data_IF_517637382992
#
_entry.id   IF_517637382992
#
_cell.length_a   1.000
_cell.length_b   1.000
_cell.length_c   1.000
_cell.angle_alpha   90.00
_cell.angle_beta   90.00
_cell.angle_gamma   90.00
#
_symmetry.space_group_name_H-M   'P 1'
#
loop_
_entity.id
_entity.type
_entity.pdbx_description
1 polymer ?
#
# COMPACT_ATOMS: atom_id res chain seq x y z
N UNK A 1 8.25 20.42 22.40
CA UNK A 1 9.43 21.01 21.45
C UNK A 1 9.00 20.91 20.12
N UNK A 2 9.05 21.99 19.51
CA UNK A 2 8.34 21.91 18.04
C UNK A 2 9.75 21.78 17.46
N UNK A 3 9.73 20.80 16.62
CA UNK A 3 10.54 20.14 15.41
C UNK A 3 10.38 21.57 14.43
N UNK A 4 11.43 21.84 13.84
CA UNK A 4 11.73 22.48 13.04
C UNK A 4 11.46 22.37 11.41
N UNK A 5 10.26 23.60 10.81
CA UNK A 5 9.57 23.11 9.99
C UNK A 5 10.86 22.87 9.00
N UNK A 6 10.84 21.71 8.28
CA UNK A 6 11.46 21.39 7.07
C UNK A 6 11.71 22.73 6.31
N UNK A 7 12.88 22.91 5.71
CA UNK A 7 13.30 23.25 4.49
C UNK A 7 12.43 22.69 3.18
N UNK A 8 11.84 23.90 2.45
CA UNK A 8 10.99 23.48 1.05
C UNK A 8 11.88 22.36 0.42
N UNK A 9 11.46 21.50 0.23
CA UNK A 9 12.08 20.42 -0.57
C UNK A 9 13.54 19.20 0.15
N UNK A 10 13.39 19.47 1.42
CA UNK A 10 14.15 18.46 1.82
C UNK A 10 13.58 17.35 2.87
N UNK A 11 13.17 16.31 2.45
CA UNK A 11 12.33 15.49 3.31
C UNK A 11 13.36 14.22 4.19
N UNK A 12 13.45 13.82 5.07
CA UNK A 12 13.95 13.38 6.31
C UNK A 12 13.22 11.48 5.93
N UNK A 13 13.75 10.43 5.68
CA UNK A 13 13.33 9.10 6.27
C UNK A 13 13.57 8.65 7.23
N UNK A 14 12.77 8.91 8.30
CA UNK A 14 13.41 7.75 9.47
C UNK A 14 12.98 6.79 9.82
N UNK A 15 13.83 5.43 8.87
CA UNK A 15 13.76 4.25 8.63
C UNK A 15 13.26 3.24 10.11
N UNK A 16 13.06 3.49 10.78
CA UNK A 16 12.81 3.20 12.31
C UNK A 16 11.40 3.24 12.57
N UNK A 17 10.97 4.37 11.81
CA UNK A 17 9.50 4.08 11.74
C UNK A 17 8.75 3.08 11.32
N UNK A 18 7.65 2.53 11.61
CA UNK A 18 6.69 1.20 11.21
C UNK A 18 6.50 1.05 10.05
N UNK A 19 6.04 2.40 9.11
CA UNK A 19 5.69 2.17 7.57
C UNK A 19 6.47 1.92 7.17
N UNK A 20 8.06 2.40 7.13
CA UNK A 20 8.98 1.62 6.02
C UNK A 20 9.26 -0.04 6.44
N UNK A 21 8.48 -0.45 7.25
CA UNK A 21 9.11 -1.86 7.08
C UNK A 21 8.52 -2.94 6.09
N UNK A 22 10.12 -3.28 5.92
CA UNK A 22 10.31 -3.82 4.48
C UNK A 22 10.08 -3.27 3.21
N UNK A 23 10.33 -2.06 3.64
CA UNK A 23 11.23 -0.93 2.16
C UNK A 23 12.43 -0.88 2.89
N UNK A 24 13.10 -0.98 4.06
CA UNK A 24 14.23 -0.27 4.39
C UNK A 24 15.23 -0.90 3.64
N UNK A 25 15.75 -2.05 3.38
CA UNK A 25 16.53 -2.31 2.75
C UNK A 25 16.86 -1.65 0.91
N UNK A 26 15.63 -1.37 0.41
CA UNK A 26 15.73 -0.86 -0.74
C UNK A 26 15.90 0.49 -0.73
N UNK A 27 15.12 1.44 0.25
CA UNK A 27 15.79 2.76 0.69
C UNK A 27 17.21 2.88 0.81
N UNK A 28 17.38 2.18 1.86
CA UNK A 28 19.11 2.02 2.31
C UNK A 28 20.07 1.85 0.96
N UNK A 29 19.85 0.94 0.26
CA UNK A 29 20.38 0.79 -1.42
C UNK A 29 20.24 2.37 -2.22
N UNK A 30 19.04 2.52 -2.46
CA UNK A 30 18.57 3.93 -3.02
C UNK A 30 19.41 5.70 -2.51
N UNK A 31 19.23 5.77 -1.38
CA UNK A 31 19.54 6.97 -0.70
C UNK A 31 20.97 6.40 0.13
N UNK A 32 21.31 5.26 1.08
CA UNK A 32 22.76 5.32 1.79
C UNK A 32 21.98 5.28 3.37
N UNK A 33 23.13 5.72 4.20
CA UNK A 33 22.56 5.37 5.57
C UNK A 33 21.57 6.74 6.04
N UNK A 34 21.78 8.03 4.94
CA UNK A 34 21.43 9.44 5.07
C UNK A 34 20.34 9.42 4.01
N UNK A 35 19.13 9.15 4.46
CA UNK A 35 17.93 9.57 3.73
C UNK A 35 17.08 10.88 4.01
N UNK A 36 18.18 11.93 4.34
CA UNK A 36 17.97 13.27 4.16
C UNK A 36 18.64 13.43 2.87
N UNK A 37 18.19 13.04 1.52
CA UNK A 37 18.95 13.76 0.46
C UNK A 37 18.20 14.76 -0.03
N UNK A 38 19.22 15.59 -1.01
CA UNK A 38 18.42 16.41 -1.60
C UNK A 38 18.40 16.05 -3.43
N UNK A 39 19.04 14.92 -3.69
CA UNK A 39 18.65 14.10 -4.85
C UNK A 39 17.88 12.56 -4.97
N UNK A 40 16.90 12.76 -5.37
CA UNK A 40 16.65 11.70 -6.54
C UNK A 40 16.76 10.89 -6.71
N UNK A 41 16.85 8.96 -6.33
CA UNK A 41 17.17 8.26 -7.66
C UNK A 41 16.72 8.16 -8.99
N UNK A 42 17.87 7.99 -10.02
CA UNK A 42 17.23 8.32 -11.48
C UNK A 42 16.98 7.02 -11.83
N UNK A 43 16.28 6.81 -13.30
CA UNK A 43 15.63 5.70 -13.71
C UNK A 43 16.54 4.68 -13.70
N UNK A 44 17.90 4.45 -13.56
CA UNK A 44 18.97 3.63 -13.92
C UNK A 44 18.80 2.79 -11.93
N UNK A 45 19.05 3.16 -11.18
CA UNK A 45 18.75 3.09 -9.95
C UNK A 45 17.60 2.77 -9.23
N UNK A 46 16.61 3.39 -10.04
CA UNK A 46 15.41 2.48 -9.73
C UNK A 46 15.22 1.12 -10.40
N UNK A 47 15.40 0.90 -11.44
CA UNK A 47 15.85 0.12 -12.48
C UNK A 47 16.32 -1.32 -11.69
N UNK A 48 17.50 -0.82 -10.89
CA UNK A 48 18.37 -2.05 -10.39
C UNK A 48 18.19 -2.59 -9.16
N UNK A 49 16.85 -2.20 -8.55
CA UNK A 49 16.37 -2.70 -7.70
C UNK A 49 15.12 -3.99 -7.63
N UNK A 50 14.90 -3.95 -9.48
CA UNK A 50 14.21 -4.77 -9.79
C UNK A 50 14.50 -6.41 -10.26
N UNK A 51 13.90 -7.11 -9.61
CA UNK A 51 14.43 -8.59 -10.31
C UNK A 51 14.23 -8.38 -11.98
N UNK A 52 15.12 -8.89 -12.54
CA UNK A 52 15.03 -8.94 -14.25
C UNK A 52 13.55 -9.72 -14.68
N UNK A 53 12.93 -10.66 -14.03
CA UNK A 53 12.17 -11.56 -13.70
C UNK A 53 10.83 -10.86 -13.78
N UNK A 54 10.82 -9.81 -12.86
CA UNK A 54 9.60 -8.90 -12.92
C UNK A 54 8.47 -8.76 -14.45
N UNK A 55 7.62 -9.07 -14.70
CA UNK A 55 7.05 -8.96 -15.75
C UNK A 55 5.56 -8.64 -15.65
N UNK A 56 5.19 -8.14 -16.24
CA UNK A 56 3.57 -7.69 -16.70
C UNK A 56 2.75 -9.17 -17.06
N UNK A 57 1.59 -9.09 -17.02
CA UNK A 57 0.47 -10.40 -17.15
C UNK A 57 0.72 -10.40 -18.92
N UNK A 58 0.72 -9.52 -19.54
CA UNK A 58 1.63 -10.23 -21.08
C UNK A 58 2.72 -10.89 -21.28
N UNK A 59 3.67 -10.90 -20.34
CA UNK A 59 5.34 -11.41 -20.00
C UNK A 59 6.51 -10.45 -21.08
N UNK A 60 5.75 -8.74 -20.47
CA UNK A 60 6.84 -7.91 -20.81
C UNK A 60 7.43 -7.43 -19.37
N UNK A 61 8.79 -7.45 -19.91
CA UNK A 61 9.76 -7.37 -18.26
C UNK A 61 8.82 -6.10 -17.70
N UNK A 62 9.15 -5.58 -16.85
CA UNK A 62 9.20 -4.37 -16.16
C UNK A 62 10.03 -2.92 -16.28
N UNK A 63 9.92 -1.82 -17.12
CA UNK A 63 11.05 -1.36 -17.22
C UNK A 63 10.63 0.03 -16.80
N UNK A 64 11.32 0.94 -15.89
CA UNK A 64 11.22 2.19 -15.76
C UNK A 64 11.77 3.06 -16.99
N UNK A 65 11.24 3.85 -17.35
CA UNK A 65 11.40 4.77 -18.57
C UNK A 65 10.85 6.20 -18.28
N UNK A 66 11.91 7.17 -19.17
CA UNK A 66 11.39 8.83 -18.76
C UNK A 66 10.42 8.88 -19.41
N UNK A 67 9.20 9.71 -19.50
CA UNK A 67 7.79 10.14 -19.79
C UNK A 67 7.79 10.31 -21.57
N UNK A 68 9.33 11.10 -22.18
CA UNK A 68 9.70 11.87 -23.06
C UNK A 68 10.18 9.64 -24.60
N UNK A 69 10.14 9.08 -23.79
CA UNK A 69 10.40 7.80 -24.32
C UNK A 69 9.20 7.20 -24.65
N UNK A 70 7.88 7.34 -24.01
CA UNK A 70 6.73 6.38 -24.41
C UNK A 70 6.10 7.20 -25.37
N UNK A 71 5.55 5.89 -26.32
CA UNK A 71 4.63 6.16 -27.42
C UNK A 71 3.37 7.33 -26.75
N UNK A 72 2.60 7.46 -27.88
CA UNK A 72 1.39 8.41 -27.45
C UNK A 72 0.10 7.40 -27.13
N UNK A 73 -0.34 6.93 -25.63
CA UNK A 73 -0.91 6.88 -25.14
C UNK A 73 -1.31 6.76 -23.65
N UNK A 74 -2.13 6.08 -23.29
CA UNK A 74 -2.60 6.01 -21.90
C UNK A 74 -1.91 5.67 -21.15
N UNK A 75 -1.05 5.59 -19.39
CA UNK A 75 -0.13 5.50 -18.56
C UNK A 75 -0.50 3.84 -18.59
N UNK A 76 -1.70 2.96 -18.57
CA UNK A 76 -1.74 1.82 -18.25
C UNK A 76 -1.85 0.88 -19.21
N UNK A 77 -2.44 1.57 -20.34
CA UNK A 77 -1.79 1.18 -21.62
C UNK A 77 -0.05 0.49 -22.37
N UNK A 78 0.79 1.90 -21.67
CA UNK A 78 1.91 1.31 -22.22
C UNK A 78 2.98 0.58 -21.10
N UNK A 79 1.78 0.33 -19.73
CA UNK A 79 2.92 -0.77 -19.19
C UNK A 79 2.37 -2.36 -19.31
N UNK A 80 0.39 -2.00 -19.73
CA UNK A 80 0.31 -3.49 -20.51
C UNK A 80 1.11 -3.99 -21.45
N UNK A 81 1.10 -2.98 -22.56
CA UNK A 81 1.38 -3.71 -23.59
C UNK A 81 3.09 -3.64 -23.89
N UNK A 82 3.92 -2.73 -23.01
CA UNK A 82 5.16 -3.13 -22.84
C UNK A 82 6.25 -2.76 -22.04
N UNK A 83 5.12 -3.33 -21.20
CA UNK A 83 6.22 -3.26 -19.29
C UNK A 83 6.84 -2.10 -18.92
N UNK A 84 6.87 -0.82 -19.90
CA UNK A 84 7.11 0.65 -19.81
C UNK A 84 6.66 1.12 -18.66
N UNK A 85 6.83 1.37 -17.57
CA UNK A 85 6.27 2.43 -16.38
C UNK A 85 7.31 3.66 -16.63
N UNK A 86 6.24 4.74 -16.64
CA UNK A 86 6.62 5.98 -17.13
C UNK A 86 6.84 6.54 -15.49
N UNK A 87 8.24 7.08 -15.27
CA UNK A 87 9.13 7.07 -14.07
C UNK A 87 9.77 8.99 -14.20
N UNK A 88 9.24 10.07 -13.82
CA UNK A 88 9.67 11.49 -13.96
C UNK A 88 10.99 11.57 -13.09
N UNK A 89 12.01 12.54 -13.66
CA UNK A 89 12.92 13.01 -12.67
C UNK A 89 12.41 13.54 -11.43
N UNK A 90 13.28 13.30 -10.08
CA UNK A 90 13.17 14.27 -9.06
C UNK A 90 11.83 14.48 -8.85
N UNK A 91 10.89 12.74 -8.72
CA UNK A 91 9.58 12.33 -8.57
C UNK A 91 9.13 11.87 -7.05
N UNK A 92 8.93 11.86 -5.84
CA UNK A 92 8.71 11.13 -5.10
C UNK A 92 7.50 10.30 -4.96
N UNK A 93 6.52 10.60 -5.69
CA UNK A 93 5.72 9.53 -6.24
C UNK A 93 6.07 8.32 -7.13
N UNK A 94 6.96 9.11 -8.09
CA UNK A 94 7.16 7.54 -8.93
C UNK A 94 8.17 7.03 -8.27
N UNK A 95 9.31 7.36 -7.29
CA UNK A 95 10.25 6.58 -6.34
C UNK A 95 9.27 5.68 -5.98
N UNK A 96 8.51 6.18 -4.92
CA UNK A 96 7.57 4.67 -4.35
C UNK A 96 6.59 4.09 -5.06
N UNK A 97 6.20 4.59 -6.01
CA UNK A 97 5.34 3.78 -7.29
C UNK A 97 6.51 2.51 -7.49
N UNK A 98 7.93 2.98 -8.05
CA UNK A 98 9.12 2.00 -8.00
C UNK A 98 9.20 0.88 -7.17
N UNK A 99 9.23 1.28 -6.08
CA UNK A 99 9.74 0.63 -5.00
C UNK A 99 8.10 -0.50 -4.73
N UNK A 100 7.23 0.20 -5.08
CA UNK A 100 6.04 -0.90 -4.83
C UNK A 100 5.86 -1.99 -5.91
N UNK A 101 6.36 -1.66 -6.87
CA UNK A 101 6.37 -2.57 -7.96
C UNK A 101 7.59 -3.30 -7.53
N UNK A 102 8.92 -2.67 -6.99
CA UNK A 102 9.91 -4.09 -6.71
C UNK A 102 9.15 -4.59 -5.31
N UNK A 103 8.42 -4.60 -4.38
CA UNK A 103 7.70 -5.15 -3.52
C UNK A 103 6.68 -6.11 -3.64
N UNK A 104 5.71 -5.50 -4.79
CA UNK A 104 4.37 -6.35 -4.78
C UNK A 104 4.20 -6.29 -6.13
N UNK A 105 5.79 -7.41 -6.99
CA UNK A 105 5.35 -6.84 -8.63
C UNK A 105 4.07 -7.74 -9.08
N UNK A 106 3.06 -8.79 -8.47
CA UNK A 106 2.66 -9.70 -8.91
C UNK A 106 1.21 -9.33 -8.88
N UNK A 107 1.21 -8.25 -7.64
CA UNK A 107 -0.26 -7.55 -7.29
C UNK A 107 -0.16 -6.48 -8.20
N UNK A 108 0.90 -5.37 -8.65
CA UNK A 108 0.99 -4.49 -9.34
C UNK A 108 0.77 -4.95 -10.91
N UNK A 109 1.37 -6.01 -11.59
CA UNK A 109 0.67 -6.79 -12.94
C UNK A 109 -0.35 -6.70 -13.12
N UNK A 110 -1.13 -7.28 -11.81
CA UNK A 110 -2.90 -7.89 -11.76
C UNK A 110 -3.89 -6.54 -11.71
N UNK A 111 -3.39 -5.19 -11.01
CA UNK A 111 -3.74 -4.19 -11.19
C UNK A 111 -3.74 -3.56 -12.41
N UNK A 112 -2.52 -3.62 -13.13
CA UNK A 112 -2.54 -3.11 -14.20
C UNK A 112 -3.15 -3.56 -15.59
N UNK A 113 -3.28 -4.80 -15.54
CA UNK A 113 -3.84 -5.94 -16.57
C UNK A 113 -5.79 -5.23 -16.44
N UNK A 114 -5.72 -4.85 -15.40
CA UNK A 114 -7.60 -4.88 -14.84
C UNK A 114 -7.64 -3.45 -15.51
N UNK A 115 -7.08 -2.34 -14.89
CA UNK A 115 -7.09 -0.94 -15.59
C UNK A 115 -6.98 -1.11 -16.88
N UNK A 116 -6.51 -1.97 -17.24
CA UNK A 116 -6.37 -1.68 -18.74
C UNK A 116 -7.64 -2.50 -19.54
N UNK A 117 -8.26 -3.75 -19.08
CA UNK A 117 -9.48 -4.00 -19.38
C UNK A 117 -10.62 -3.34 -19.54
N UNK A 118 -10.37 -2.53 -18.39
CA UNK A 118 -11.81 -1.75 -17.56
C UNK A 118 -11.73 -0.66 -18.08
N UNK A 119 -10.72 -0.28 -19.26
CA UNK A 119 -10.49 1.07 -20.08
C UNK A 119 -11.08 0.53 -21.09
N UNK A 120 -10.60 -0.70 -21.73
CA UNK A 120 -11.28 -1.05 -22.87
C UNK A 120 -12.86 -1.34 -22.79
N UNK A 121 -13.39 -1.47 -21.99
CA UNK A 121 -14.79 -1.45 -21.80
C UNK A 121 -15.43 -0.12 -21.73
N UNK A 122 -15.08 0.92 -21.28
CA UNK A 122 -15.58 2.64 -21.19
C UNK A 122 -16.04 3.02 -22.81
N UNK A 123 -17.47 2.93 -23.14
CA UNK A 123 -17.66 3.68 -24.15
C UNK A 123 -18.72 5.25 -23.78
N UNK A 124 -17.65 5.69 -22.16
CA UNK A 124 -18.29 7.00 -22.26
C UNK A 124 -17.22 7.40 -21.00
N UNK A 125 -17.35 8.35 -20.79
CA UNK A 125 -16.65 9.73 -19.59
C UNK A 125 -16.31 9.30 -18.40
N UNK A 126 -16.70 8.57 -17.58
CA UNK A 126 -16.26 7.91 -16.61
C UNK A 126 -15.49 6.55 -16.26
N UNK A 127 -14.85 6.54 -15.06
CA UNK A 127 -14.00 5.44 -14.61
C UNK A 127 -15.28 4.45 -14.01
N UNK A 128 -15.37 3.00 -14.34
CA UNK A 128 -15.81 1.85 -13.69
C UNK A 128 -15.18 1.77 -12.39
N UNK A 129 -16.90 1.27 -11.17
CA UNK A 129 -16.68 1.15 -9.54
C UNK A 129 -15.27 0.33 -9.69
N UNK A 130 -14.68 -0.95 -10.15
CA UNK A 130 -13.98 -1.61 -9.83
C UNK A 130 -12.59 -0.67 -10.05
N UNK A 131 -12.48 -0.03 -10.86
CA UNK A 131 -11.17 1.00 -11.38
C UNK A 131 -11.33 2.18 -10.36
N UNK A 132 -11.70 2.48 -9.84
CA UNK A 132 -12.13 3.25 -9.26
C UNK A 132 -11.17 2.80 -7.42
N UNK A 133 -11.95 1.41 -7.37
CA UNK A 133 -11.59 0.88 -6.01
C UNK A 133 -9.77 0.71 -5.96
N UNK A 134 -9.70 0.18 -6.98
CA UNK A 134 -8.03 -0.47 -7.73
C UNK A 134 -7.22 0.64 -7.61
N UNK A 135 -8.00 2.23 -8.44
CA UNK A 135 -6.97 2.92 -8.32
C UNK A 135 -6.89 3.80 -6.45
N UNK A 136 -7.78 3.34 -5.79
CA UNK A 136 -7.73 3.55 -4.73
C UNK A 136 -7.21 3.42 -3.87
N UNK A 137 -6.88 1.88 -3.59
CA UNK A 137 -5.85 1.02 -2.93
C UNK A 137 -4.26 0.76 -3.44
N UNK A 138 -4.26 1.22 -5.12
CA UNK A 138 -3.04 1.58 -5.47
C UNK A 138 -2.14 2.80 -5.23
N UNK A 139 -3.29 3.98 -4.83
CA UNK A 139 -2.69 4.87 -4.48
C UNK A 139 -2.11 5.04 -2.28
N UNK A 140 -3.65 4.46 -2.00
CA UNK A 140 -3.63 4.23 -0.45
C UNK A 140 -3.96 2.93 0.13
N UNK A 141 -3.65 1.78 -0.23
CA UNK A 141 -4.05 0.64 -0.05
C UNK A 141 -3.04 0.06 1.27
N UNK A 142 -3.48 -0.59 1.77
CA UNK A 142 -2.60 -1.98 2.29
C UNK A 142 -3.25 -3.33 2.53
N UNK A 143 -2.48 -3.94 2.85
CA UNK A 143 -3.33 -5.83 3.58
C UNK A 143 -2.72 -5.53 4.60
N UNK A 144 -3.69 -5.83 5.59
CA UNK A 144 -3.63 -6.06 7.31
C UNK A 144 -4.10 -7.60 7.22
N UNK A 145 -2.78 -8.63 7.33
CA UNK A 145 -2.95 -9.78 7.43
C UNK A 145 -2.82 -10.28 9.29
N UNK A 146 -3.73 -11.15 9.52
CA UNK A 146 -3.75 -11.88 10.62
C UNK A 146 -4.35 -13.13 10.81
N UNK A 147 -3.78 -14.16 11.92
CA UNK A 147 -4.37 -15.29 12.19
C UNK A 147 -5.81 -15.13 13.30
N UNK A 148 -6.36 -14.34 13.46
CA UNK A 148 -7.26 -13.61 14.66
C UNK A 148 -8.32 -13.08 13.83
N UNK A 149 -9.30 -13.80 13.64
CA UNK A 149 -10.39 -13.30 12.54
C UNK A 149 -10.95 -12.00 13.44
N UNK A 150 -11.21 -12.29 14.61
CA UNK A 150 -12.01 -11.00 15.48
C UNK A 150 -10.87 -9.65 15.52
N UNK A 151 -9.88 -8.91 15.72
CA UNK A 151 -9.37 -8.12 15.15
C UNK A 151 -9.25 -7.46 13.70
N UNK A 152 -9.80 -8.54 12.56
CA UNK A 152 -9.92 -8.05 11.70
C UNK A 152 -11.57 -7.38 11.54
N UNK A 153 -12.49 -8.58 11.45
CA UNK A 153 -13.67 -8.38 12.30
C UNK A 153 -14.19 -6.63 13.11
N UNK A 154 -12.99 -6.33 13.82
CA UNK A 154 -13.33 -5.50 14.57
C UNK A 154 -13.05 -4.45 13.75
N UNK A 155 -11.83 -4.45 13.01
CA UNK A 155 -11.53 -3.13 11.97
C UNK A 155 -12.23 -3.61 10.75
N UNK A 156 -13.12 -4.22 10.30
CA UNK A 156 -13.91 -4.03 9.10
C UNK A 156 -15.41 -3.40 9.46
N UNK A 157 -15.85 -3.38 11.00
CA UNK A 157 -17.11 -3.18 11.92
C UNK A 157 -16.73 -1.37 12.13
N UNK A 158 -15.31 -0.91 11.87
CA UNK A 158 -14.73 0.43 12.33
C UNK A 158 -14.99 0.54 13.95
N UNK A 159 -15.05 -0.91 14.52
CA UNK A 159 -14.62 -0.64 16.37
C UNK A 159 -13.24 -0.05 16.47
N UNK A 160 -12.97 1.27 16.80
CA UNK A 160 -11.38 1.54 16.45
C UNK A 160 -11.16 1.73 18.05
N UNK A 161 -11.65 1.61 19.13
CA UNK A 161 -11.39 1.47 20.34
C UNK A 161 -10.96 -0.08 20.53
N UNK A 162 -11.85 -1.08 19.89
CA UNK A 162 -11.74 -2.41 20.12
C UNK A 162 -10.65 -2.90 19.42
N UNK A 163 -10.14 -2.25 18.15
CA UNK A 163 -9.42 -2.80 17.43
C UNK A 163 -8.15 -2.16 17.88
N UNK A 164 -8.01 -0.93 18.05
CA UNK A 164 -6.57 -0.73 18.90
C UNK A 164 -6.31 -0.86 20.47
N UNK A 165 -7.27 -0.59 21.00
CA UNK A 165 -7.00 -0.65 22.36
C UNK A 165 -7.25 -1.77 23.14
N UNK A 166 -8.61 -3.42 23.20
CA UNK A 166 -8.77 -3.85 23.26
C UNK A 166 -7.88 -4.83 23.00
N UNK A 167 -7.60 -4.94 21.33
CA UNK A 167 -6.81 -6.17 20.86
C UNK A 167 -5.34 -5.29 20.61
N UNK A 168 -5.13 -4.53 21.09
CA UNK A 168 -3.37 -3.61 21.41
C UNK A 168 -2.55 -4.45 21.20
N UNK A 169 -2.42 -5.93 22.41
CA UNK A 169 -1.64 -7.16 21.93
C UNK A 169 -1.73 -8.02 20.85
N UNK A 170 -2.31 -8.21 20.25
CA UNK A 170 -2.33 -8.71 18.87
C UNK A 170 -1.69 -7.76 18.10
N UNK A 171 -1.69 -6.64 17.69
CA UNK A 171 -0.57 -5.65 17.08
C UNK A 171 0.79 -5.94 17.09
N UNK A 172 1.41 -6.35 18.15
CA UNK A 172 2.87 -6.79 18.14
C UNK A 172 3.15 -7.42 17.39
N UNK A 173 2.19 -9.11 18.05
CA UNK A 173 2.76 -10.62 17.47
C UNK A 173 2.28 -10.92 16.23
N UNK A 174 0.40 -10.35 15.94
CA UNK A 174 -0.20 -11.35 15.41
C UNK A 174 -0.93 -10.62 14.22
N UNK A 175 -0.72 -9.48 13.95
CA UNK A 175 -0.77 -8.63 12.90
C UNK A 175 -0.27 -8.14 12.45
N UNK A 176 -0.27 -8.22 10.97
CA UNK A 176 0.99 -7.63 10.11
C UNK A 176 0.41 -6.61 9.13
N UNK A 177 0.92 -5.37 9.22
CA UNK A 177 0.63 -4.16 7.85
C UNK A 177 1.38 -4.25 6.87
N UNK A 178 1.25 -4.57 5.58
CA UNK A 178 2.04 -4.27 4.64
C UNK A 178 0.94 -2.87 3.17
N UNK A 179 1.96 -1.69 3.81
CA UNK A 179 1.88 -1.02 2.56
C UNK A 179 2.18 -1.20 1.12
N UNK A 180 0.80 -1.20 0.36
CA UNK A 180 1.29 -1.28 -1.00
C UNK A 180 0.72 -0.47 -1.89
N UNK A 181 0.32 0.76 -1.30
CA UNK A 181 -0.16 2.17 -1.56
C UNK A 181 1.00 3.11 -1.94
N UNK A 182 1.64 3.32 -3.25
CA UNK A 182 2.42 4.44 -3.51
C UNK A 182 2.39 5.79 -2.87
N UNK A 183 1.26 6.41 -2.93
CA UNK A 183 1.26 7.37 -2.68
C UNK A 183 1.24 7.82 -0.94
N UNK A 184 0.43 6.26 -0.42
CA UNK A 184 0.39 6.50 0.66
C UNK A 184 2.07 6.62 1.59
N UNK A 185 2.80 5.93 0.79
CA UNK A 185 4.07 6.28 1.47
C UNK A 185 5.09 7.70 1.33
N UNK A 186 4.10 8.29 0.40
CA UNK A 186 4.70 9.77 0.09
C UNK A 186 4.39 10.72 0.78
N UNK A 187 2.93 10.37 1.83
CA UNK A 187 2.34 10.91 3.33
C UNK A 187 3.33 11.04 4.26
N UNK A 188 4.04 9.79 4.09
CA UNK A 188 5.07 9.44 5.78
C UNK A 188 5.91 10.23 5.29
N UNK A 189 6.59 11.23 4.55
CA UNK A 189 7.51 12.00 4.23
C UNK A 189 7.46 12.48 5.43
N UNK A 190 6.52 13.86 5.51
CA UNK A 190 5.49 14.41 6.42
C UNK A 190 4.30 14.54 7.11
N UNK A 191 4.16 13.38 8.17
CA UNK A 191 3.43 12.23 8.59
C UNK A 191 2.32 13.86 9.29
N UNK A 192 1.11 13.09 9.49
CA UNK A 192 -0.01 14.06 10.25
C UNK A 192 -0.81 12.54 10.43
N UNK A 193 -1.44 13.32 11.71
CA UNK A 193 -2.88 12.10 12.39
C UNK A 193 -3.72 11.57 11.80
N UNK A 194 -4.12 12.05 10.90
CA UNK A 194 -5.12 12.18 10.10
C UNK A 194 -5.09 10.88 8.87
N UNK A 195 -3.98 10.62 8.70
CA UNK A 195 -3.72 9.82 7.68
C UNK A 195 -4.40 8.14 7.65
N UNK A 196 -5.12 8.11 6.28
CA UNK A 196 -6.06 7.22 6.48
C UNK A 196 -6.15 6.05 5.71
N UNK A 197 -5.83 4.91 5.16
CA UNK A 197 -5.51 4.53 4.13
C UNK A 197 -6.70 3.24 3.92
N UNK A 198 -6.56 2.48 2.90
CA UNK A 198 -7.94 1.84 2.59
C UNK A 198 -6.73 0.30 2.47
N UNK A 199 -7.90 -0.57 3.52
CA UNK A 199 -7.12 -1.83 4.38
C UNK A 199 -7.82 -2.81 3.74
N UNK A 200 -7.44 -3.74 2.43
CA UNK A 200 -7.93 -4.80 2.43
C UNK A 200 -7.29 -5.77 3.68
N UNK A 201 -8.79 -6.67 4.02
CA UNK A 201 -8.65 -7.50 5.66
C UNK A 201 -8.61 -9.06 5.34
N UNK A 202 -6.83 -9.39 5.72
CA UNK A 202 -6.52 -10.59 5.23
C UNK A 202 -6.18 -11.65 6.30
N UNK A 203 -7.59 -12.18 6.79
CA UNK A 203 -7.08 -13.52 7.62
C UNK A 203 -6.57 -15.05 6.95
N UNK A 204 -5.16 -15.35 7.41
CA UNK A 204 -4.44 -16.31 7.12
C UNK A 204 -4.80 -17.25 7.97
N UNK A 205 -4.46 -18.69 8.06
CA UNK A 205 -4.10 -19.88 8.54
C UNK A 205 -2.65 -19.71 9.53
N UNK A 206 -2.69 -19.89 10.49
CA UNK A 206 -1.65 -19.93 12.04
C UNK A 206 -0.03 -20.26 10.95
N UNK A 207 0.02 -21.41 10.28
CA UNK A 207 1.06 -21.72 9.94
C UNK A 207 1.65 -20.90 8.40
N UNK A 208 0.56 -20.00 8.06
CA UNK A 208 0.67 -19.02 6.65
C UNK A 208 1.35 -18.12 7.85
N UNK A 209 1.17 -17.39 8.99
CA UNK A 209 1.64 -16.87 9.55
C UNK A 209 2.97 -16.70 10.03
N UNK A 210 3.32 -18.02 10.18
CA UNK A 210 4.58 -18.40 11.02
C UNK A 210 5.78 -18.52 10.26
N UNK A 211 5.31 -18.37 8.67
CA UNK A 211 6.61 -18.06 7.46
C UNK A 211 7.59 -17.12 7.58
N UNK A 212 7.15 -15.75 8.64
CA UNK A 212 7.40 -14.73 8.49
C UNK A 212 7.23 -13.96 7.61
N UNK A 213 7.84 -12.16 7.92
CA UNK A 213 7.01 -11.56 7.55
C UNK A 213 7.01 -11.36 5.97
N UNK A 214 8.41 -11.49 5.75
CA UNK A 214 9.23 -11.36 3.98
C UNK A 214 8.53 -12.57 3.25
N UNK A 215 8.29 -13.64 3.63
CA UNK A 215 7.74 -15.20 3.36
C UNK A 215 6.04 -14.81 2.85
N UNK A 216 5.73 -14.20 4.15
CA UNK A 216 4.21 -13.76 3.72
C UNK A 216 3.89 -12.60 3.23
N UNK A 217 4.63 -11.82 2.95
CA UNK A 217 4.47 -10.76 1.74
C UNK A 217 4.33 -11.35 0.99
N UNK A 218 5.32 -12.12 -0.19
CA UNK A 218 5.51 -12.66 -1.08
C UNK A 218 4.88 -13.57 -1.52
N UNK A 219 3.99 -14.40 -0.66
CA UNK A 219 2.97 -15.21 -0.41
C UNK A 219 0.80 -14.59 -0.98
N UNK A 220 1.26 -13.38 0.08
CA UNK A 220 0.10 -12.06 -0.53
C UNK A 220 -0.06 -11.82 -1.58
N UNK A 221 1.52 -11.57 -2.17
CA UNK A 221 1.58 -10.57 -3.62
C UNK A 221 1.22 -11.79 -4.64
N UNK A 222 1.82 -12.69 -4.48
CA UNK A 222 1.14 -13.76 -5.20
C UNK A 222 -0.21 -13.92 -5.20
N UNK A 223 -1.00 -14.29 -4.52
CA UNK A 223 -2.03 -15.30 -4.03
C UNK A 223 -3.25 -14.03 -4.33
N UNK A 224 -3.12 -12.80 -3.69
CA UNK A 224 -3.95 -11.61 -4.31
C UNK A 224 -4.03 -11.11 -5.63
N UNK A 225 -3.08 -11.20 -6.05
CA UNK A 225 -2.81 -10.95 -7.39
C UNK A 225 -3.55 -12.19 -7.97
N UNK A 226 -3.46 -12.91 -8.11
CA UNK A 226 -4.30 -14.03 -8.60
C UNK A 226 -6.07 -14.26 -8.15
N UNK A 227 -6.45 -13.91 -7.18
CA UNK A 227 -7.85 -13.54 -6.71
C UNK A 227 -8.26 -12.51 -7.50
N UNK A 228 -7.35 -11.34 -7.77
CA UNK A 228 -7.93 -10.13 -8.27
C UNK A 228 -7.71 -10.53 -9.19
N UNK A 229 -7.34 -11.09 -10.27
CA UNK A 229 -7.33 -11.72 -11.98
C UNK A 229 -8.51 -12.49 -12.17
N UNK A 230 -8.92 -13.19 -10.90
CA UNK A 230 -9.95 -14.25 -10.72
C UNK A 230 -11.47 -13.72 -10.88
N UNK A 231 -11.18 -12.43 -10.42
CA UNK A 231 -12.43 -11.13 -10.35
C UNK A 231 -13.20 -11.82 -8.81
N UNK A 232 -12.13 -12.09 -7.87
CA UNK A 232 -12.86 -12.57 -6.01
C UNK A 232 -12.45 -11.86 -5.27
N UNK A 233 -11.46 -10.80 -5.56
CA UNK A 233 -10.81 -9.43 -4.57
C UNK A 233 -11.59 -8.49 -4.38
N UNK A 234 -11.20 -7.60 -5.10
CA UNK A 234 -12.24 -6.35 -4.80
C UNK A 234 -12.48 -5.88 -5.72
N UNK A 235 -14.23 -5.56 -5.39
CA UNK A 235 -15.27 -5.13 -6.67
C UNK A 235 -15.59 -3.39 -6.77
N UNK A 236 -15.25 -3.06 -5.20
CA UNK A 236 -15.87 -1.19 -5.31
C UNK A 236 -15.09 -0.92 -4.10
N UNK A 237 -14.81 0.25 -3.34
CA UNK A 237 -14.73 0.99 -2.75
C UNK A 237 -15.36 0.24 -1.21
N UNK A 238 -15.99 -0.56 -0.98
CA UNK A 238 -16.72 -0.83 0.08
C UNK A 238 -15.93 -2.12 0.55
N UNK A 239 -14.78 -2.83 -0.28
CA UNK A 239 -14.14 -3.82 0.14
C UNK A 239 -12.70 -3.36 0.71
N UNK A 240 -12.50 -2.29 0.97
CA UNK A 240 -11.76 -1.60 1.59
C UNK A 240 -12.08 -0.83 2.61
N UNK A 241 -11.73 -1.38 4.01
CA UNK A 241 -11.95 -0.97 5.13
C UNK A 241 -10.96 0.49 5.58
N UNK A 242 -11.34 1.51 5.75
CA UNK A 242 -10.36 2.69 6.60
C UNK A 242 -10.31 2.30 7.42
N UNK A 243 -8.41 2.42 7.38
CA UNK A 243 -7.81 2.73 8.54
C UNK A 243 -6.71 3.80 8.96
N UNK A 244 -7.29 4.56 10.01
CA UNK A 244 -6.64 5.68 10.41
C UNK A 244 -5.60 4.76 11.37
N UNK A 245 -4.27 5.23 10.51
CA UNK A 245 -2.67 4.89 10.51
C UNK A 245 -2.11 4.95 11.53
N UNK A 246 -2.19 6.05 12.34
CA UNK A 246 -1.77 6.91 13.64
C UNK A 246 -2.60 6.23 15.06
N UNK A 247 -3.44 5.18 14.52
CA UNK A 247 -4.60 4.40 15.71
C UNK A 247 -3.74 3.32 15.54
N UNK A 248 -2.53 2.66 14.79
CA UNK A 248 -2.11 1.31 15.17
C UNK A 248 -1.04 1.78 15.93
N UNK A 249 -1.15 1.19 16.81
CA UNK A 249 0.36 0.84 18.40
C UNK A 249 1.43 0.95 17.69
N UNK A 250 1.96 2.16 18.52
CA UNK A 250 3.41 2.53 17.85
C UNK A 250 3.51 2.85 16.49
N UNK A 251 2.66 3.20 16.15
CA UNK A 251 2.68 4.35 14.81
C UNK A 251 3.00 5.95 14.74
N UNK A 252 2.22 5.95 15.58
CA UNK A 252 2.66 7.42 15.97
C UNK A 252 3.13 7.58 16.94
N UNK A 253 4.49 8.36 16.34
CA UNK A 253 5.75 8.44 17.46
C UNK A 253 5.79 10.37 17.66
N UNK A 254 4.98 10.77 17.14
CA UNK A 254 4.86 12.77 17.79
C UNK A 254 3.89 12.72 19.19
N UNK A 255 3.63 11.58 20.16
CA UNK A 255 2.85 11.70 21.21
C UNK A 255 2.23 10.40 21.26
N UNK A 256 1.49 10.39 23.00
CA UNK A 256 1.37 9.34 23.34
C UNK A 256 -0.18 9.06 22.69
N UNK A 257 -0.37 7.78 22.64
CA UNK A 257 -1.18 7.10 22.19
C UNK A 257 -2.07 6.57 23.60
N UNK A 258 -3.07 7.02 23.84
CA UNK A 258 -3.42 7.37 25.28
C UNK A 258 -5.18 7.17 24.40
N UNK A 259 -6.15 7.44 25.94
CA UNK A 259 -7.58 7.23 25.54
C UNK A 259 -7.87 8.44 25.27
N UNK A 260 -7.70 9.68 25.45
CA UNK A 260 -8.10 10.83 24.87
C UNK A 260 -7.49 10.70 23.17
N UNK A 261 -6.44 10.64 23.02
CA UNK A 261 -5.83 10.22 21.49
C UNK A 261 -6.65 9.67 20.77
N UNK A 262 -7.23 8.51 21.41
CA UNK A 262 -8.32 7.50 20.99
C UNK A 262 -9.84 7.91 20.90
N UNK A 263 -10.06 9.07 21.74
CA UNK A 263 -11.63 9.55 21.92
C UNK A 263 -11.77 10.73 20.96
N UNK A 264 -10.34 10.99 19.68
CA UNK A 264 -10.43 12.14 18.72
C UNK A 264 -11.35 11.51 17.55
N UNK A 265 -12.56 12.10 17.62
CA UNK A 265 -13.62 11.70 16.54
C UNK A 265 -13.06 12.17 14.98
N UNK A 266 -12.36 13.10 15.29
CA UNK A 266 -11.87 13.64 13.89
C UNK A 266 -10.86 12.84 12.84
N UNK A 267 -10.03 12.11 13.80
CA UNK A 267 -9.18 11.14 13.33
C UNK A 267 -10.08 9.44 13.30
N UNK A 268 -10.64 8.98 14.59
CA UNK A 268 -11.74 7.93 14.65
C UNK A 268 -12.96 8.44 14.67
N UNK A 269 -13.24 8.05 13.30
CA UNK A 269 -14.73 8.96 12.99
C UNK A 269 -15.41 7.19 13.12
N UNK A 270 -16.75 7.90 13.76
CA UNK A 270 -17.64 7.05 14.23
C UNK A 270 -18.54 6.49 12.78
N UNK A 271 -18.72 5.43 12.01
CA UNK A 271 -19.47 5.06 11.39
C UNK A 271 -20.88 5.81 10.99
N UNK A 272 -21.75 5.82 9.93
CA UNK A 272 -23.05 5.97 9.64
C UNK A 272 -23.37 4.40 10.38
N UNK A 273 -24.57 4.45 10.49
CA UNK A 273 -25.39 3.43 10.55
C UNK A 273 -26.98 3.45 9.79
N UNK A 274 -26.55 2.09 9.28
CA UNK A 274 -26.38 0.85 9.75
C UNK A 274 -24.65 0.90 8.87
N UNK A 275 -24.02 -0.22 9.17
CA UNK A 275 -22.69 0.16 8.84
C UNK A 275 -22.81 -1.26 7.70
N UNK A 276 -21.70 -1.25 6.73
CA UNK A 276 -21.85 -2.26 5.64
C UNK A 276 -20.29 -2.71 6.21
N UNK A 277 -19.71 -3.66 6.99
CA UNK A 277 -18.40 -3.57 6.84
C UNK A 277 -17.79 -4.68 5.87
N UNK A 278 -16.39 -3.75 5.86
CA UNK A 278 -15.59 -4.08 4.36
C UNK A 278 -15.41 -5.98 4.72
N UNK A 279 -15.15 -6.61 4.05
CA UNK A 279 -15.04 -8.26 4.03
C UNK A 279 -13.52 -8.47 4.61
N UNK A 280 -13.62 -9.45 5.23
CA UNK A 280 -12.67 -10.22 5.57
C UNK A 280 -12.27 -11.53 4.54
N UNK A 281 -11.41 -11.32 4.35
CA UNK A 281 -10.54 -12.46 3.49
C UNK A 281 -10.03 -13.69 3.69
N UNK A 282 -10.64 -14.62 4.07
CA UNK A 282 -10.01 -16.22 4.37
C UNK A 282 -8.90 -16.36 3.06
N UNK A 283 -7.71 -16.60 3.37
CA UNK A 283 -6.57 -16.78 2.55
C UNK A 283 -6.12 -18.76 3.32
N UNK A 284 -6.22 -19.37 2.34
CA UNK A 284 -4.82 -20.40 2.64
C UNK A 284 -3.91 -20.12 1.65
N UNK A 285 -2.76 -19.82 2.05
CA UNK A 285 -1.26 -20.06 1.43
C UNK A 285 -0.43 -20.62 1.02
N UNK A 286 -1.32 -21.70 1.47
CA UNK A 286 -0.53 -23.12 0.99
C UNK A 286 -0.54 -23.76 -0.26
#
# INVERSE_FOLDING_TARGET
MNKPRATPGQHSIDLNMPCWEGYQEALLELFGESVATTKLPDVAALQSLLCPTVSNLQGQAIQFVSPSSLPAGNYEENIFTTGKVSTRPNNWHDVFNALVWWRFPALKAAMNAIHYAEQQKQSGSGRGTLRDALTLWDECGIIVASAHGRVLETLANRNWQGAFQDFAHLWRNDVRVFICGHALLEKFLDPYKAITAHALLVQIDPDSFAVGRENLQKDLDRALAAKLVQGDLIKSTAYLSPLPLAGVPGWWTSGEQDDEFYADTAVFRTPASPIVPAPVFKMDLH
#
